data_IF_750502968931
#
_entry.id   IF_750502968931
#
_cell.length_a   1.000
_cell.length_b   1.000
_cell.length_c   1.000
_cell.angle_alpha   90.00
_cell.angle_beta   90.00
_cell.angle_gamma   90.00
#
_symmetry.space_group_name_H-M   'P 1'
#
loop_
_entity.id
_entity.type
_entity.pdbx_description
1 polymer ?
#
# COMPACT_ATOMS: atom_id res chain seq x y z
N UNK A 1 20.77 16.56 -4.21
CA UNK A 1 18.93 16.62 -3.50
C UNK A 1 18.37 15.96 -4.48
N UNK A 2 17.07 15.08 -3.49
CA UNK A 2 16.15 14.37 -4.24
C UNK A 2 15.39 15.07 -4.60
N UNK A 3 14.37 14.79 -5.63
CA UNK A 3 13.54 15.37 -6.47
C UNK A 3 12.23 15.34 -5.61
N UNK A 4 11.54 16.69 -5.27
CA UNK A 4 10.31 16.28 -4.19
C UNK A 4 8.77 15.58 -5.40
N UNK A 5 8.45 14.46 -4.47
CA UNK A 5 7.43 13.93 -5.38
C UNK A 5 5.98 14.35 -5.70
N UNK A 6 5.71 14.60 -6.57
CA UNK A 6 4.38 15.15 -7.36
C UNK A 6 3.42 14.77 -6.60
N UNK A 7 1.89 15.61 -6.55
CA UNK A 7 1.24 15.46 -5.50
C UNK A 7 0.13 15.21 -6.78
N UNK A 8 -1.40 14.94 -6.29
CA UNK A 8 -2.77 15.38 -7.27
C UNK A 8 -3.48 15.34 -5.84
N UNK A 9 -4.69 16.38 -6.41
CA UNK A 9 -5.96 16.98 -5.69
C UNK A 9 -7.24 15.74 -5.73
N UNK A 10 -7.29 15.52 -4.85
CA UNK A 10 -8.91 14.46 -4.41
C UNK A 10 -9.49 15.59 -4.76
N UNK A 11 -11.70 15.17 -4.98
CA UNK A 11 -12.55 15.73 -4.93
C UNK A 11 -12.84 16.30 -3.61
N UNK A 12 -12.08 16.09 -2.39
CA UNK A 12 -12.07 16.82 -1.69
C UNK A 12 -10.98 17.58 -1.19
N UNK A 13 -10.29 18.50 -2.07
CA UNK A 13 -9.45 19.40 -2.06
C UNK A 13 -8.19 19.14 -1.58
N UNK A 14 -7.65 17.73 -1.00
CA UNK A 14 -6.83 17.29 -0.57
C UNK A 14 -5.75 17.15 -1.72
N UNK A 15 -4.74 17.56 -0.97
CA UNK A 15 -3.45 17.40 -2.23
C UNK A 15 -2.58 15.74 -1.96
N UNK A 16 -2.96 15.45 -2.36
CA UNK A 16 -1.81 13.51 -2.11
C UNK A 16 -0.63 13.07 -2.70
N UNK A 17 0.33 12.48 -2.26
CA UNK A 17 1.77 12.22 -2.93
C UNK A 17 0.99 11.29 -4.24
N UNK A 18 1.51 11.04 -5.67
CA UNK A 18 1.00 10.05 -6.38
C UNK A 18 1.96 8.97 -6.52
N UNK A 19 2.63 8.94 -5.09
CA UNK A 19 3.49 7.52 -4.68
C UNK A 19 3.22 6.96 -3.28
N UNK A 20 2.38 6.02 -3.60
CA UNK A 20 1.62 5.32 -1.97
C UNK A 20 2.60 4.78 -1.26
N UNK A 21 2.17 3.34 -0.44
CA UNK A 21 2.90 2.55 0.39
C UNK A 21 1.45 1.47 0.46
N UNK A 22 1.54 0.50 -0.48
CA UNK A 22 0.93 -0.71 0.01
C UNK A 22 1.28 -1.57 0.79
N UNK A 23 0.33 -2.29 1.61
CA UNK A 23 0.75 -2.72 2.93
C UNK A 23 0.01 -4.43 2.69
N UNK A 24 -0.63 -4.79 1.49
CA UNK A 24 -1.51 -5.95 1.08
C UNK A 24 -0.14 -7.41 1.31
N UNK A 25 -0.46 -8.30 1.94
CA UNK A 25 0.45 -9.13 2.19
C UNK A 25 1.42 -8.94 3.13
N UNK A 26 1.90 -7.74 3.64
CA UNK A 26 2.93 -7.65 4.77
C UNK A 26 2.57 -8.43 5.80
N UNK A 27 3.42 -8.91 6.63
CA UNK A 27 2.85 -9.95 7.81
C UNK A 27 2.54 -11.05 7.89
N UNK A 28 1.90 -11.65 6.65
CA UNK A 28 1.80 -12.40 6.11
C UNK A 28 2.79 -13.95 6.37
N UNK A 29 1.98 -14.90 7.29
CA UNK A 29 2.67 -16.20 7.72
C UNK A 29 2.78 -17.35 6.55
N UNK A 30 3.49 -16.64 5.09
CA UNK A 30 3.56 -18.01 3.88
C UNK A 30 3.13 -19.33 4.62
N UNK A 31 4.44 -20.06 5.31
CA UNK A 31 4.14 -21.22 5.82
C UNK A 31 2.79 -22.02 6.30
N UNK A 32 2.12 -20.89 6.78
CA UNK A 32 0.51 -21.85 7.28
C UNK A 32 -0.65 -21.44 5.85
N UNK A 33 -0.17 -20.41 5.06
CA UNK A 33 -1.27 -20.40 3.98
C UNK A 33 -1.88 -21.82 3.33
N UNK A 34 -1.09 -23.04 3.68
CA UNK A 34 -2.23 -24.14 3.49
C UNK A 34 -2.83 -24.56 4.15
N UNK A 35 -2.57 -24.44 5.43
CA UNK A 35 -3.74 -24.46 7.21
C UNK A 35 -4.86 -23.60 6.48
N UNK A 36 -4.85 -22.58 6.19
CA UNK A 36 -5.99 -21.69 6.27
C UNK A 36 -7.15 -21.91 5.02
N UNK A 37 -6.29 -22.37 3.70
CA UNK A 37 -7.26 -23.07 2.50
C UNK A 37 -8.19 -24.22 2.94
N UNK A 38 -7.45 -25.39 3.91
CA UNK A 38 -8.13 -26.05 4.58
C UNK A 38 -9.23 -26.50 5.26
N UNK A 39 -9.28 -25.46 5.47
CA UNK A 39 -10.43 -25.37 6.79
C UNK A 39 -11.72 -24.63 6.65
#
# INVERSE_FOLDING_TARGET
MPSTIRTTKLPSGEAVQVLGQGTWKMGEDISRRADEVNA
#
